data_IF_508677954921
#
_entry.id   IF_508677954921
#
_cell.length_a   1.000
_cell.length_b   1.000
_cell.length_c   1.000
_cell.angle_alpha   90.00
_cell.angle_beta   90.00
_cell.angle_gamma   90.00
#
_symmetry.space_group_name_H-M   'P 1'
#
loop_
_entity.id
_entity.type
_entity.pdbx_description
1 polymer ?
#
# COMPACT_ATOMS: atom_id res chain seq x y z
N UNK A 1 -5.12 10.64 -9.69
CA UNK A 1 -6.40 9.82 -8.64
C UNK A 1 -5.50 10.36 -7.38
N UNK A 2 -6.02 11.42 -6.50
CA UNK A 2 -5.53 11.19 -5.26
C UNK A 2 -6.10 10.09 -4.33
N UNK A 3 -5.23 10.06 -3.81
CA UNK A 3 -5.17 8.27 -2.78
C UNK A 3 -5.62 9.17 -1.80
N UNK A 4 -7.07 8.62 -1.42
CA UNK A 4 -8.41 8.97 -0.02
C UNK A 4 -7.62 8.33 0.95
N UNK A 5 -7.68 9.09 2.17
CA UNK A 5 -6.49 9.33 2.94
C UNK A 5 -7.94 8.29 3.70
N UNK A 6 -7.17 6.83 4.33
CA UNK A 6 -8.45 5.86 5.31
C UNK A 6 -9.12 6.52 6.72
N UNK A 7 -8.16 7.96 7.08
CA UNK A 7 -9.39 8.50 8.06
C UNK A 7 -10.66 9.48 7.41
N UNK A 8 -11.00 9.47 5.81
CA UNK A 8 -12.26 10.01 5.28
C UNK A 8 -12.38 9.00 4.65
N UNK A 9 -12.13 7.97 4.87
CA UNK A 9 -13.14 6.88 3.65
C UNK A 9 -14.07 5.92 4.51
N UNK A 10 -14.62 6.15 5.60
CA UNK A 10 -15.63 5.76 6.16
C UNK A 10 -16.38 6.57 7.31
N UNK A 11 -17.94 6.78 6.90
CA UNK A 11 -18.64 7.56 7.96
C UNK A 11 -18.46 6.98 9.04
N UNK A 12 -19.65 7.82 10.27
CA UNK A 12 -19.34 7.26 11.67
C UNK A 12 -20.34 6.31 11.97
N UNK A 13 -21.44 6.68 10.94
CA UNK A 13 -22.31 5.27 10.95
C UNK A 13 -22.00 3.89 10.16
N UNK A 14 -20.76 4.06 9.32
CA UNK A 14 -20.66 2.73 8.79
C UNK A 14 -19.71 2.36 9.48
N UNK A 15 -18.40 3.02 10.31
CA UNK A 15 -17.39 2.48 11.47
C UNK A 15 -18.61 2.07 12.90
N UNK A 16 -19.46 2.37 13.25
CA UNK A 16 -20.36 1.67 14.19
C UNK A 16 -20.99 0.65 13.58
N UNK A 17 -20.93 0.77 12.12
CA UNK A 17 -22.13 -0.90 11.74
C UNK A 17 -20.45 -1.91 11.45
N UNK A 18 -19.33 -1.77 11.26
CA UNK A 18 -17.94 -2.14 11.56
C UNK A 18 -17.72 -2.99 13.06
N UNK A 19 -18.00 -1.90 13.95
CA UNK A 19 -17.57 -2.45 14.91
C UNK A 19 -18.53 -2.92 15.77
N UNK A 20 -19.72 -2.86 15.13
CA UNK A 20 -20.63 -3.91 15.32
C UNK A 20 -20.73 -5.45 14.95
N UNK A 21 -20.38 -5.65 13.86
CA UNK A 21 -20.63 -6.77 13.22
C UNK A 21 -18.83 -7.72 13.74
N UNK A 22 -17.73 -6.79 14.31
CA UNK A 22 -16.42 -7.50 14.81
C UNK A 22 -17.15 -7.74 16.24
N UNK A 23 -17.90 -7.28 17.17
CA UNK A 23 -18.56 -7.45 18.37
C UNK A 23 -19.74 -8.89 17.57
N UNK A 24 -20.48 -8.67 17.07
CA UNK A 24 -20.99 -10.43 16.65
C UNK A 24 -20.23 -11.61 16.35
N UNK A 25 -19.00 -11.56 15.23
CA UNK A 25 -18.48 -12.31 15.34
C UNK A 25 -17.86 -12.76 16.06
N UNK A 26 -17.25 -12.42 17.07
CA UNK A 26 -16.36 -12.57 18.09
C UNK A 26 -17.34 -13.28 19.64
N UNK A 27 -18.47 -12.88 19.49
CA UNK A 27 -19.50 -13.65 20.47
C UNK A 27 -19.54 -15.17 19.94
N UNK A 28 -18.87 -15.06 18.66
CA UNK A 28 -18.96 -17.31 18.32
C UNK A 28 -17.70 -17.50 18.06
N UNK A 29 -16.53 -16.90 18.29
CA UNK A 29 -14.93 -17.86 18.22
C UNK A 29 -14.75 -17.12 19.52
N UNK A 30 -13.79 -17.96 19.83
CA UNK A 30 -12.72 -17.26 20.95
C UNK A 30 -11.36 -17.09 20.42
N UNK A 31 -11.73 -16.30 19.12
CA UNK A 31 -10.47 -15.23 18.55
C UNK A 31 -11.05 -14.29 18.23
N UNK A 32 -9.77 -13.22 18.21
CA UNK A 32 -10.30 -11.24 18.81
C UNK A 32 -9.78 -11.27 16.85
N UNK A 33 -10.63 -10.53 16.58
CA UNK A 33 -10.46 -10.08 15.17
C UNK A 33 -9.96 -8.12 15.21
N UNK A 34 -9.42 -7.80 14.91
CA UNK A 34 -8.81 -6.15 14.48
C UNK A 34 -8.53 -5.69 13.26
N UNK A 35 -8.80 -5.03 12.86
CA UNK A 35 -9.33 -4.67 11.09
C UNK A 35 -8.35 -3.56 11.42
N UNK A 36 -7.41 -3.23 10.26
CA UNK A 36 -7.16 -2.02 10.70
C UNK A 36 -6.85 -1.67 8.60
N UNK A 37 -7.18 -0.82 8.58
CA UNK A 37 -7.63 0.43 6.78
C UNK A 37 -6.07 1.58 6.97
N UNK A 38 -5.13 1.05 6.17
CA UNK A 38 -3.96 1.99 5.88
C UNK A 38 -3.83 2.55 4.55
N UNK A 39 -3.67 4.00 4.62
CA UNK A 39 -3.75 4.93 3.52
C UNK A 39 -2.64 4.28 2.59
N UNK A 40 -1.29 3.90 2.94
CA UNK A 40 0.01 3.56 2.26
C UNK A 40 0.41 2.45 3.29
N UNK A 41 1.42 1.47 2.99
CA UNK A 41 1.95 0.90 3.58
C UNK A 41 3.55 0.83 3.48
N UNK A 42 3.93 1.05 2.41
CA UNK A 42 5.64 1.47 2.19
C UNK A 42 6.37 3.10 1.31
N UNK A 43 7.13 3.09 1.78
CA UNK A 43 7.73 4.09 1.45
C UNK A 43 8.77 4.39 0.45
N UNK A 44 8.04 4.34 -0.70
CA UNK A 44 8.52 4.02 -2.07
C UNK A 44 9.79 5.12 -2.88
N UNK A 45 10.36 5.96 -1.84
CA UNK A 45 11.30 6.17 -1.76
C UNK A 45 12.42 6.47 -3.55
N UNK A 46 12.79 4.64 -3.59
CA UNK A 46 13.30 4.41 -4.49
C UNK A 46 12.83 4.13 -6.05
N UNK A 47 11.70 4.10 -5.95
CA UNK A 47 10.97 4.44 -7.13
C UNK A 47 10.92 6.14 -8.00
N UNK A 48 10.93 6.84 -6.89
CA UNK A 48 10.98 8.36 -7.63
C UNK A 48 12.85 8.65 -7.99
N UNK A 49 13.75 8.35 -7.58
CA UNK A 49 14.91 8.22 -7.91
C UNK A 49 15.36 7.62 -9.34
N UNK A 50 14.37 6.04 -9.70
CA UNK A 50 14.55 5.49 -10.77
C UNK A 50 14.08 6.11 -11.80
N UNK A 51 12.76 6.73 -12.04
CA UNK A 51 11.65 7.45 -12.46
C UNK A 51 12.92 8.84 -12.88
N UNK A 52 13.02 9.57 -11.75
CA UNK A 52 14.21 10.49 -12.33
C UNK A 52 15.49 10.30 -13.40
N UNK A 53 15.95 9.35 -12.45
CA UNK A 53 16.77 8.88 -13.33
C UNK A 53 16.56 8.41 -15.30
N UNK A 54 15.41 7.74 -15.21
CA UNK A 54 15.03 7.75 -16.73
C UNK A 54 14.76 8.59 -16.95
N UNK A 55 14.12 9.83 -16.59
CA UNK A 55 13.47 10.93 -17.22
C UNK A 55 14.69 11.95 -17.64
N UNK A 56 15.68 11.98 -16.69
CA UNK A 56 16.92 12.85 -17.34
C UNK A 56 18.02 11.91 -18.39
N UNK A 57 17.76 10.93 -18.29
CA UNK A 57 18.34 10.04 -19.95
C UNK A 57 17.36 10.50 -21.06
N UNK A 58 16.07 10.03 -21.04
CA UNK A 58 15.19 10.86 -22.08
C UNK A 58 14.87 11.94 -22.20
N UNK A 59 15.43 12.87 -21.51
CA UNK A 59 15.66 14.47 -21.98
C UNK A 59 16.82 14.76 -22.48
N UNK A 60 18.05 14.02 -21.99
CA UNK A 60 19.06 13.95 -22.55
C UNK A 60 19.26 13.05 -24.21
N UNK A 61 18.41 12.57 -24.14
CA UNK A 61 18.36 11.97 -25.64
C UNK A 61 17.36 12.97 -26.46
N UNK A 62 16.24 13.29 -25.94
CA UNK A 62 15.67 14.61 -27.16
C UNK A 62 16.33 15.82 -27.26
N UNK A 63 17.27 16.32 -26.12
CA UNK A 63 17.50 17.19 -26.59
C UNK A 63 18.81 16.87 -27.52
N UNK A 64 19.52 16.24 -27.88
CA UNK A 64 20.29 15.32 -28.74
C UNK A 64 19.60 15.19 -29.85
N UNK A 65 18.36 14.84 -29.66
CA UNK A 65 17.48 14.38 -31.17
C UNK A 65 17.12 16.21 -31.91
N UNK A 66 16.94 16.68 -31.24
CA UNK A 66 16.45 18.15 -31.31
C UNK A 66 17.35 18.87 -32.15
N UNK A 67 19.01 18.53 -31.38
CA UNK A 67 20.19 19.94 -31.62
C UNK A 67 21.31 18.85 -32.21
N UNK A 68 20.87 17.45 -32.93
CA UNK A 68 21.85 17.13 -33.71
C UNK A 68 21.81 17.60 -35.17
N UNK A 69 21.49 18.30 -35.69
CA UNK A 69 21.07 18.99 -37.12
C UNK A 69 21.77 20.19 -37.43
N UNK A 70 22.34 21.07 -36.28
CA UNK A 70 22.91 22.57 -35.75
C UNK A 70 24.71 21.76 -36.17
N UNK A 71 24.72 21.74 -38.07
CA UNK A 71 26.30 21.50 -37.86
C UNK A 71 26.61 22.61 -38.36
N UNK A 72 27.75 22.87 -38.02
CA UNK A 72 28.75 24.17 -38.39
C UNK A 72 28.81 24.43 -40.07
N UNK A 73 28.14 25.28 -40.34
CA UNK A 73 29.07 25.70 -41.82
C UNK A 73 29.87 26.07 -41.88
N UNK A 74 31.02 25.38 -41.54
CA UNK A 74 32.45 25.47 -41.69
C UNK A 74 33.27 26.83 -42.99
N UNK A 75 32.26 27.15 -43.64
CA UNK A 75 32.35 27.31 -44.75
C UNK A 75 31.85 29.30 -44.67
N UNK A 76 31.07 29.88 -43.75
CA UNK A 76 30.88 31.46 -43.60
C UNK A 76 31.56 31.94 -42.23
N UNK A 77 31.44 32.85 -42.68
CA UNK A 77 32.49 33.82 -41.60
C UNK A 77 31.56 34.83 -40.83
N UNK A 78 30.11 33.97 -40.94
CA UNK A 78 29.29 34.42 -39.85
C UNK A 78 28.54 33.17 -39.27
N UNK A 79 29.09 32.77 -38.21
CA UNK A 79 28.60 31.42 -37.77
C UNK A 79 28.09 31.92 -36.33
N UNK A 80 26.77 32.00 -35.98
CA UNK A 80 26.53 32.27 -34.44
C UNK A 80 27.12 30.75 -34.03
N UNK A 81 27.13 30.86 -32.64
CA UNK A 81 27.87 30.05 -31.54
C UNK A 81 26.72 28.22 -31.87
N UNK A 82 27.28 27.16 -32.27
CA UNK A 82 27.00 26.33 -32.13
C UNK A 82 26.59 25.72 -30.51
N UNK A 83 25.55 25.00 -30.78
CA UNK A 83 25.93 23.92 -29.61
C UNK A 83 26.28 22.94 -29.40
N UNK A 84 27.64 23.09 -28.98
CA UNK A 84 28.62 22.09 -28.28
C UNK A 84 27.99 21.48 -27.45
N UNK A 85 27.30 20.40 -27.24
CA UNK A 85 27.04 19.55 -26.06
C UNK A 85 28.30 19.32 -25.58
N UNK A 86 29.19 19.91 -24.96
CA UNK A 86 30.51 19.28 -23.83
C UNK A 86 29.87 18.42 -23.04
N UNK A 87 30.82 18.03 -22.38
CA UNK A 87 30.68 17.12 -21.46
C UNK A 87 30.01 17.87 -20.19
N UNK A 88 30.76 19.23 -19.76
CA UNK A 88 29.94 19.38 -18.17
C UNK A 88 28.01 20.19 -18.91
N UNK A 89 28.19 20.22 -19.63
CA UNK A 89 26.82 21.06 -20.85
C UNK A 89 25.60 19.39 -20.44
N UNK A 90 26.41 18.20 -20.73
CA UNK A 90 26.05 16.81 -20.18
C UNK A 90 24.84 17.18 -19.34
N UNK A 91 26.31 16.92 -18.05
CA UNK A 91 26.41 16.82 -16.89
C UNK A 91 25.23 17.43 -16.51
N UNK A 92 25.54 19.17 -16.53
CA UNK A 92 24.53 20.07 -16.06
C UNK A 92 23.51 19.92 -16.22
N UNK A 93 22.68 19.43 -18.01
CA UNK A 93 21.24 18.65 -18.25
C UNK A 93 20.67 17.52 -17.49
N UNK A 94 21.98 16.96 -17.49
CA UNK A 94 21.37 15.48 -16.17
C UNK A 94 21.32 15.99 -14.73
N UNK A 95 21.84 16.67 -13.99
CA UNK A 95 21.35 17.22 -12.93
C UNK A 95 20.18 17.86 -13.00
N UNK A 96 20.09 19.01 -13.54
CA UNK A 96 19.07 19.42 -13.94
C UNK A 96 17.50 19.09 -13.59
N UNK A 97 17.75 18.37 -14.52
CA UNK A 97 16.65 17.09 -15.14
C UNK A 97 16.20 15.88 -14.46
N UNK A 98 17.47 15.34 -13.34
CA UNK A 98 16.97 14.50 -12.63
C UNK A 98 16.48 14.96 -11.51
N UNK A 99 16.54 16.19 -11.04
CA UNK A 99 15.93 17.05 -9.65
C UNK A 99 14.61 17.51 -10.01
N UNK A 100 14.51 17.70 -11.05
CA UNK A 100 12.82 17.74 -11.81
C UNK A 100 12.20 16.97 -12.00
N UNK A 101 12.78 15.81 -12.50
CA UNK A 101 12.47 14.67 -12.31
C UNK A 101 11.74 14.27 -10.91
N UNK A 102 12.52 14.19 -9.94
CA UNK A 102 12.23 14.21 -8.68
C UNK A 102 10.92 15.23 -8.21
N UNK A 103 10.87 15.96 -8.60
CA UNK A 103 9.91 17.38 -8.43
C UNK A 103 8.82 16.62 -8.77
N UNK A 104 8.59 16.12 -9.69
CA UNK A 104 7.39 15.65 -10.57
C UNK A 104 6.66 14.20 -10.08
N UNK A 105 7.73 13.21 -10.29
CA UNK A 105 7.17 11.83 -9.47
C UNK A 105 6.82 12.30 -7.78
N UNK A 106 7.10 13.09 -7.06
CA UNK A 106 7.27 13.28 -5.46
C UNK A 106 5.13 14.03 -5.71
N UNK A 107 5.30 14.97 -6.89
CA UNK A 107 4.21 15.46 -7.22
C UNK A 107 3.13 14.69 -7.67
N UNK A 108 3.46 13.76 -9.04
CA UNK A 108 2.32 12.86 -9.27
C UNK A 108 3.37 11.51 -9.15
N UNK A 109 1.87 10.90 -7.51
CA UNK A 109 2.61 9.44 -7.27
C UNK A 109 1.73 8.11 -8.62
N UNK A 110 1.50 8.74 -9.67
CA UNK A 110 1.02 8.23 -10.93
C UNK A 110 2.23 7.71 -11.75
N UNK A 111 3.29 8.62 -11.86
CA UNK A 111 4.54 8.46 -12.60
C UNK A 111 5.33 7.46 -11.69
N UNK A 112 5.51 7.14 -10.53
CA UNK A 112 6.28 6.29 -9.95
C UNK A 112 5.57 4.76 -9.80
N UNK A 113 4.36 4.77 -10.13
CA UNK A 113 3.13 3.42 -10.12
C UNK A 113 3.97 2.13 -11.06
N UNK A 114 4.76 2.37 -12.39
CA UNK A 114 5.06 1.34 -13.06
C UNK A 114 6.34 1.05 -12.79
N UNK A 115 7.08 1.50 -12.00
CA UNK A 115 8.26 1.06 -11.45
C UNK A 115 8.42 0.47 -9.88
N UNK A 116 7.19 0.32 -9.06
CA UNK A 116 6.93 -0.76 -8.35
C UNK A 116 6.76 -1.74 -8.51
N UNK A 117 7.37 -2.48 -7.95
CA UNK A 117 7.00 -3.92 -8.43
C UNK A 117 5.74 -4.86 -7.16
N UNK A 118 5.05 -5.76 -8.05
CA UNK A 118 4.21 -6.41 -6.98
C UNK A 118 4.88 -6.88 -6.17
N UNK A 119 5.95 -7.69 -6.06
CA UNK A 119 6.59 -8.34 -4.73
C UNK A 119 7.17 -7.47 -3.99
N UNK A 120 7.53 -5.99 -4.52
CA UNK A 120 8.14 -4.86 -3.54
C UNK A 120 6.70 -4.22 -2.64
N UNK A 121 5.48 -4.25 -2.95
CA UNK A 121 4.41 -3.97 -2.69
C UNK A 121 3.88 -5.31 -1.57
N UNK A 122 3.96 -6.26 -1.56
CA UNK A 122 4.01 -7.23 -1.02
C UNK A 122 4.38 -7.62 0.31
N UNK A 123 5.96 -7.27 0.04
CA UNK A 123 7.02 -6.97 1.10
C UNK A 123 6.44 -6.41 2.14
N UNK A 124 6.32 -4.88 1.58
CA UNK A 124 5.88 -3.54 2.64
C UNK A 124 4.54 -3.85 3.52
N UNK A 125 3.63 -4.30 2.28
CA UNK A 125 2.34 -4.33 3.17
C UNK A 125 2.32 -5.54 4.17
N UNK A 126 3.27 -6.73 4.20
CA UNK A 126 3.53 -7.68 5.17
C UNK A 126 3.45 -7.24 6.15
N UNK A 127 5.23 -6.29 5.92
CA UNK A 127 5.92 -5.69 7.17
C UNK A 127 5.03 -4.96 7.96
N UNK A 128 4.37 -4.18 7.10
CA UNK A 128 3.40 -2.57 8.01
C UNK A 128 2.50 -3.40 9.08
N UNK A 129 1.93 -4.89 7.91
CA UNK A 129 0.69 -5.39 9.28
C UNK A 129 1.16 -6.06 9.65
N UNK A 130 2.56 -6.72 10.25
CA UNK A 130 3.45 -7.24 11.44
C UNK A 130 3.41 -5.84 12.39
N UNK A 131 4.35 -5.30 12.19
CA UNK A 131 4.21 -3.65 12.79
C UNK A 131 3.20 -3.14 13.29
N UNK A 132 2.36 -3.37 12.55
CA UNK A 132 0.54 -2.79 13.20
C UNK A 132 0.28 -4.07 14.19
N UNK A 133 0.40 -5.34 14.40
CA UNK A 133 -0.10 -6.37 14.88
C UNK A 133 0.55 -6.55 16.25
N UNK A 134 1.87 -5.81 16.33
CA UNK A 134 2.76 -5.89 17.30
C UNK A 134 2.37 -3.88 18.12
N UNK A 135 2.49 -2.78 17.24
CA UNK A 135 1.73 -1.76 18.19
C UNK A 135 0.26 -2.03 18.90
N UNK A 136 -0.51 -2.38 18.16
CA UNK A 136 -1.52 -2.69 18.77
C UNK A 136 -1.85 -3.59 19.84
N UNK A 137 -0.26 -4.39 19.92
CA UNK A 137 -0.71 -5.60 21.01
C UNK A 137 -1.57 -6.36 20.51
N UNK A 138 -1.92 -7.07 19.81
CA UNK A 138 -2.84 -7.83 19.25
C UNK A 138 -2.41 -9.53 20.04
N UNK A 139 -1.33 -9.72 20.26
CA UNK A 139 -0.84 -10.91 21.10
C UNK A 139 -1.00 -10.88 22.67
N UNK A 140 -1.63 -9.63 23.22
CA UNK A 140 -1.79 -9.63 24.42
C UNK A 140 -3.45 -10.00 24.54
N UNK A 141 -3.49 -11.40 24.05
CA UNK A 141 -4.76 -12.37 24.44
C UNK A 141 -4.03 -13.89 24.96
N UNK A 142 -5.01 -14.19 26.20
CA UNK A 142 -5.02 -15.33 26.50
C UNK A 142 -4.22 -16.36 26.14
N UNK A 143 -5.20 -16.78 24.96
CA UNK A 143 -4.99 -18.04 24.29
C UNK A 143 -4.20 -18.01 23.18
N UNK A 144 -3.59 -16.80 22.76
CA UNK A 144 -2.64 -16.23 21.21
C UNK A 144 -3.68 -16.29 20.29
N UNK A 145 -5.10 -16.12 20.44
CA UNK A 145 -5.82 -16.04 19.25
C UNK A 145 -6.36 -14.80 18.38
N UNK A 146 -5.32 -13.83 18.60
CA UNK A 146 -5.79 -12.56 17.91
C UNK A 146 -5.14 -12.45 16.47
N UNK A 147 -5.99 -12.13 15.69
CA UNK A 147 -6.02 -12.05 14.21
C UNK A 147 -6.16 -10.29 13.80
N UNK A 148 -5.18 -9.52 12.96
CA UNK A 148 -5.59 -8.63 12.20
C UNK A 148 -5.73 -8.33 10.56
N UNK A 149 -6.76 -7.94 10.05
CA UNK A 149 -6.85 -8.19 9.19
C UNK A 149 -6.78 -6.68 8.24
N UNK A 150 -5.55 -6.54 8.09
CA UNK A 150 -4.83 -5.44 7.15
C UNK A 150 -5.29 -5.30 6.11
N UNK A 151 -5.98 -4.13 5.86
CA UNK A 151 -6.14 -3.36 4.20
C UNK A 151 -5.23 -2.19 3.58
N UNK A 152 -4.61 -2.51 2.76
CA UNK A 152 -4.09 -1.12 2.26
C UNK A 152 -4.42 -0.71 0.87
N UNK A 153 -4.47 0.53 0.76
CA UNK A 153 -5.35 1.62 0.27
C UNK A 153 -4.63 1.50 -1.12
N UNK A 154 -3.09 2.19 -1.01
CA UNK A 154 -2.50 2.20 -1.99
C UNK A 154 -1.74 1.10 -2.71
N UNK A 155 -1.87 -0.26 -2.03
CA UNK A 155 -1.38 -1.49 -2.72
C UNK A 155 -2.68 -2.21 -3.27
N UNK A 156 -3.85 -1.91 -3.06
CA UNK A 156 -4.69 -2.46 -3.07
C UNK A 156 -4.97 -4.00 -2.69
N UNK A 157 -4.21 -4.29 -1.50
CA UNK A 157 -3.71 -5.51 -1.44
C UNK A 157 -4.55 -5.59 0.54
N UNK A 158 -4.86 -7.23 0.35
CA UNK A 158 -5.38 -7.35 1.82
C UNK A 158 -4.16 -8.33 2.52
N UNK A 159 -3.63 -8.04 3.43
CA UNK A 159 -3.25 -9.30 4.33
C UNK A 159 -3.71 -9.79 5.80
N UNK A 160 -3.30 -10.75 6.18
CA UNK A 160 -4.16 -11.41 7.48
C UNK A 160 -2.48 -11.96 8.32
N UNK A 161 -2.55 -11.19 9.87
CA UNK A 161 -1.52 -11.61 10.65
C UNK A 161 -2.39 -12.15 11.84
N UNK A 162 -2.24 -13.61 11.90
CA UNK A 162 -2.31 -14.12 13.06
C UNK A 162 -1.33 -14.55 13.82
N UNK A 163 -1.64 -14.28 15.53
CA UNK A 163 -1.03 -15.05 16.20
C UNK A 163 -0.40 -16.69 16.47
N UNK A 164 0.42 -16.91 17.50
CA UNK A 164 0.81 -18.43 17.15
C UNK A 164 -0.44 -19.65 17.42
N UNK A 165 -1.18 -19.60 18.26
CA UNK A 165 -2.26 -20.47 17.80
C UNK A 165 -2.80 -20.24 16.90
N UNK A 166 -3.23 -19.43 16.09
CA UNK A 166 -3.72 -19.38 14.83
C UNK A 166 -3.07 -19.71 13.39
N UNK A 167 -1.87 -19.36 13.70
CA UNK A 167 -0.85 -19.65 12.57
C UNK A 167 -0.42 -21.30 12.50
N UNK A 168 -0.90 -21.79 13.53
CA UNK A 168 -0.10 -23.38 14.24
C UNK A 168 -1.88 -24.40 12.87
N UNK A 169 -2.69 -23.75 12.73
CA UNK A 169 -3.74 -24.28 12.28
C UNK A 169 -4.48 -23.44 10.82
N UNK A 170 -4.03 -22.08 10.76
CA UNK A 170 -4.38 -21.37 9.82
C UNK A 170 -3.42 -20.79 8.82
N UNK A 171 -3.06 -20.69 7.87
CA UNK A 171 -2.29 -19.99 7.12
C UNK A 171 -2.32 -18.80 5.74
N UNK A 172 -2.31 -18.77 5.07
CA UNK A 172 -2.62 -17.64 4.43
C UNK A 172 -3.26 -17.94 3.06
N UNK A 173 -3.60 -19.32 2.53
CA UNK A 173 -4.25 -19.37 1.60
C UNK A 173 -5.38 -19.63 2.45
N UNK A 174 -5.63 -20.22 3.13
CA UNK A 174 -7.18 -19.93 4.01
C UNK A 174 -7.84 -18.72 4.16
N UNK A 175 -7.00 -18.00 4.58
CA UNK A 175 -7.27 -16.70 4.62
C UNK A 175 -7.51 -16.11 3.04
N UNK A 176 -7.05 -16.69 2.09
CA UNK A 176 -7.35 -15.84 0.57
C UNK A 176 -9.12 -15.47 0.38
N UNK A 177 -9.78 -16.23 0.68
CA UNK A 177 -11.25 -15.62 0.57
C UNK A 177 -11.85 -14.68 1.28
N UNK A 178 -11.41 -14.43 2.41
CA UNK A 178 -11.52 -13.32 3.37
C UNK A 178 -10.72 -12.23 2.56
N UNK A 179 -10.02 -12.16 1.89
CA UNK A 179 -8.71 -11.35 1.53
C UNK A 179 -9.79 -10.55 -0.07
N UNK A 180 -10.09 -12.06 -0.74
CA UNK A 180 -10.94 -11.52 -1.84
C UNK A 180 -11.96 -10.51 -1.72
N UNK A 181 -12.74 -11.14 -0.62
CA UNK A 181 -14.31 -10.31 -0.42
C UNK A 181 -14.00 -9.38 0.10
N UNK A 182 -12.77 -8.79 0.63
CA UNK A 182 -12.73 -7.42 1.17
C UNK A 182 -12.06 -6.82 -0.25
N UNK A 183 -11.13 -7.28 -0.84
CA UNK A 183 -10.85 -6.25 -2.27
C UNK A 183 -12.20 -6.14 -3.09
N UNK A 184 -12.93 -7.63 -3.76
CA UNK A 184 -14.18 -7.45 -3.95
C UNK A 184 -15.17 -5.95 -3.95
N UNK A 185 -15.33 -6.15 -2.20
CA UNK A 185 -16.04 -4.67 -2.17
C UNK A 185 -15.21 -3.47 -1.89
N UNK A 186 -14.34 -3.19 -2.18
CA UNK A 186 -13.51 -2.55 -2.33
C UNK A 186 -13.51 -1.81 -3.15
N UNK A 187 -13.38 -2.44 -4.71
CA UNK A 187 -13.09 -2.58 -6.03
C UNK A 187 -14.50 -1.98 -6.71
N UNK A 188 -15.63 -2.63 -6.01
CA UNK A 188 -17.26 -2.24 -6.26
C UNK A 188 -17.85 -0.91 -5.35
N UNK A 189 -16.57 -0.23 -5.10
CA UNK A 189 -16.72 1.20 -4.22
C UNK A 189 -17.96 0.95 -3.21
N UNK A 190 -17.83 0.19 -2.55
CA UNK A 190 -19.01 -0.25 -1.35
C UNK A 190 -17.36 -1.10 -0.17
N UNK A 191 -16.55 0.34 0.42
CA UNK A 191 -15.73 -0.43 1.29
C UNK A 191 -15.99 -0.74 2.37
N UNK A 192 -17.33 -0.19 2.91
CA UNK A 192 -17.75 -0.34 4.49
C UNK A 192 -18.50 -1.85 4.06
N UNK A 193 -18.94 -2.06 3.55
CA UNK A 193 -19.91 -3.90 3.09
C UNK A 193 -18.95 -4.56 2.67
N UNK A 194 -17.80 -4.48 2.13
CA UNK A 194 -16.58 -5.35 1.64
C UNK A 194 -16.01 -5.59 2.99
N UNK A 195 -15.74 -4.69 3.86
CA UNK A 195 -15.03 -4.97 4.98
C UNK A 195 -15.50 -5.90 6.16
N UNK A 196 -16.94 -5.78 6.11
CA UNK A 196 -18.19 -6.40 7.06
C UNK A 196 -18.31 -7.60 6.36
N UNK A 197 -18.14 -8.02 5.31
CA UNK A 197 -18.36 -8.74 5.17
C UNK A 197 -17.17 -9.84 4.85
N UNK A 198 -16.31 -9.56 4.77
CA UNK A 198 -14.65 -10.01 4.98
C UNK A 198 -14.97 -10.54 6.63
N UNK A 199 -14.89 -9.21 7.30
CA UNK A 199 -15.00 -9.91 8.98
C UNK A 199 -15.80 -10.70 8.96
N UNK A 200 -17.15 -10.76 8.55
CA UNK A 200 -17.94 -12.14 8.85
C UNK A 200 -17.12 -13.41 8.28
N UNK A 201 -16.85 -13.44 6.99
CA UNK A 201 -16.11 -14.78 6.40
C UNK A 201 -14.92 -15.02 7.77
N UNK A 202 -14.04 -14.17 7.75
CA UNK A 202 -13.18 -14.75 8.73
C UNK A 202 -13.40 -14.65 10.28
N UNK A 203 -14.86 -14.76 10.52
CA UNK A 203 -15.43 -15.13 11.92
C UNK A 203 -15.82 -16.62 11.69
N UNK A 204 -16.08 -16.52 10.65
CA UNK A 204 -16.64 -17.99 10.05
C UNK A 204 -15.91 -18.95 10.61
N UNK A 205 -14.75 -18.48 9.22
CA UNK A 205 -13.43 -19.68 9.33
C UNK A 205 -12.91 -19.81 11.12
N UNK A 206 -12.49 -18.55 11.77
CA UNK A 206 -12.30 -18.69 13.09
C UNK A 206 -13.20 -19.76 14.06
N UNK A 207 -14.72 -20.09 13.81
CA UNK A 207 -15.49 -20.12 14.57
C UNK A 207 -15.15 -21.88 14.16
N UNK A 208 -14.77 -22.35 12.97
CA UNK A 208 -14.56 -23.65 12.99
C UNK A 208 -13.54 -24.34 13.21
N UNK A 209 -12.55 -23.32 13.51
CA UNK A 209 -11.14 -23.94 14.26
C UNK A 209 -10.78 -23.46 15.86
N UNK A 210 -11.55 -22.11 16.18
CA UNK A 210 -11.61 -21.91 17.47
C UNK A 210 -12.78 -21.17 18.13
N UNK A 211 -13.77 -22.35 17.98
CA UNK A 211 -15.54 -22.19 18.80
C UNK A 211 -15.29 -21.44 20.18
N UNK A 212 -15.94 -20.77 20.62
CA UNK A 212 -16.24 -19.92 21.55
C UNK A 212 -16.61 -21.28 22.80
N UNK A 213 -15.70 -20.81 23.91
CA UNK A 213 -15.23 -21.38 25.00
C UNK A 213 -16.08 -20.95 26.42
N UNK A 214 -16.47 -22.02 27.25
CA UNK A 214 -16.94 -21.48 28.55
C UNK A 214 -16.37 -20.58 29.10
N UNK A 215 -16.36 -19.16 29.63
CA UNK A 215 -16.06 -18.15 30.43
C UNK A 215 -15.06 -17.33 29.43
N UNK A 216 -15.12 -17.43 27.89
CA UNK A 216 -14.60 -16.27 27.42
C UNK A 216 -14.95 -15.07 27.29
N UNK A 217 -13.82 -14.33 27.76
CA UNK A 217 -14.41 -12.48 27.40
C UNK A 217 -13.47 -12.12 26.40
N UNK A 218 -13.62 -10.60 25.56
CA UNK A 218 -13.65 -10.12 24.90
C UNK A 218 -12.18 -9.40 25.81
N UNK A 219 -10.88 -10.19 24.99
CA UNK A 219 -9.55 -9.36 25.59
C UNK A 219 -9.26 -8.25 24.40
N UNK A 220 -10.01 -7.83 23.19
CA UNK A 220 -9.16 -6.65 23.05
C UNK A 220 -10.63 -5.43 22.88
N UNK A 221 -10.37 -4.14 21.77
CA UNK A 221 -11.68 -3.79 21.75
C UNK A 221 -11.90 -3.50 20.09
N UNK A 222 -13.46 -3.63 20.41
CA UNK A 222 -14.16 -3.77 18.82
C UNK A 222 -14.03 -2.61 18.52
N UNK A 223 -12.93 -2.65 17.87
CA UNK A 223 -12.68 -1.07 16.73
C UNK A 223 -11.90 -1.31 15.38
N UNK A 224 -12.14 -0.61 14.51
CA UNK A 224 -11.61 -0.02 13.44
C UNK A 224 -10.50 0.89 13.60
N UNK A 225 -9.41 0.30 13.00
CA UNK A 225 -7.98 1.11 13.35
C UNK A 225 -7.92 1.70 11.69
N UNK A 226 -7.86 3.25 11.82
CA UNK A 226 -7.64 3.69 10.20
C UNK A 226 -6.11 4.35 10.72
N UNK A 227 -5.11 4.01 9.38
CA UNK A 227 -3.72 4.27 9.64
C UNK A 227 -3.72 5.79 8.55
N UNK A 228 -2.49 6.59 8.22
CA UNK A 228 -2.28 6.92 7.31
C UNK A 228 -0.78 6.58 6.85
#
# INVERSE_FOLDING_TARGET
MTIKSAKTLFSQDEIGQIEATIAEVESKTSGEIVPVVATVSGRYDRSEDLFAFLFSLLSLSCCWYAFQGISDSTQAWSSGPALIVSLPIVLLILIVTFFIGIALASHFPILRLPLISKAEMQDEVEKRARESFQQLKIRNTEDATGILIYVSLYEHMVHVVGDDTINSKLNQSDWQAVCDTIIGGFSNKQPAQGLRDGILRGGELLAEHFPVKEGDTNELVDTLHLID
#
